data_IF_597875531198
#
_entry.id   IF_597875531198
#
_cell.length_a   1.000
_cell.length_b   1.000
_cell.length_c   1.000
_cell.angle_alpha   90.00
_cell.angle_beta   90.00
_cell.angle_gamma   90.00
#
_symmetry.space_group_name_H-M   'P 1'
#
loop_
_entity.id
_entity.type
_entity.pdbx_description
1 polymer ?
#
# COMPACT_ATOMS: atom_id res chain seq x y z
N UNK A 1 -9.46 -3.45 28.06
CA UNK A 1 -10.02 -2.40 27.26
C UNK A 1 -8.93 -2.23 25.72
N UNK A 2 -9.28 -3.09 24.68
CA UNK A 2 -8.14 -3.53 24.01
C UNK A 2 -7.85 -1.71 23.70
N UNK A 3 -6.64 -1.45 23.66
CA UNK A 3 -6.04 -0.56 23.17
C UNK A 3 -6.50 0.10 21.86
N UNK A 4 -6.76 1.19 21.61
CA UNK A 4 -7.18 1.59 20.50
C UNK A 4 -6.29 1.63 19.05
N UNK A 5 -6.20 0.23 18.44
CA UNK A 5 -4.72 -0.01 17.69
C UNK A 5 -5.24 1.35 16.96
N UNK A 6 -3.85 1.72 16.80
CA UNK A 6 -3.34 2.95 16.02
C UNK A 6 -2.96 2.88 14.70
N UNK A 7 -3.24 2.99 13.23
CA UNK A 7 -3.06 3.05 11.85
C UNK A 7 -2.26 4.17 12.24
N UNK A 8 -0.59 4.11 11.60
CA UNK A 8 0.62 5.18 11.49
C UNK A 8 0.81 5.00 9.97
N UNK A 9 0.89 6.29 9.56
CA UNK A 9 2.06 6.80 8.01
C UNK A 9 2.85 7.27 8.13
N UNK A 10 3.76 6.60 7.53
CA UNK A 10 5.31 7.17 7.36
C UNK A 10 5.23 7.65 5.75
N UNK A 11 6.27 8.76 5.42
CA UNK A 11 6.05 10.01 4.81
C UNK A 11 7.04 8.92 3.76
N UNK A 12 6.96 9.17 2.53
CA UNK A 12 7.89 8.16 1.50
C UNK A 12 8.57 9.75 0.69
N UNK A 13 9.58 9.41 -0.36
CA UNK A 13 10.01 10.10 -0.97
C UNK A 13 8.77 11.03 -1.86
N UNK A 14 7.62 10.52 -2.24
CA UNK A 14 6.88 10.90 -2.67
C UNK A 14 5.59 11.77 -1.62
N UNK A 15 5.07 13.13 -1.94
CA UNK A 15 4.75 13.56 -0.76
C UNK A 15 3.02 13.26 -0.80
N UNK A 16 2.48 12.29 -1.28
CA UNK A 16 1.32 12.27 -1.33
C UNK A 16 1.19 10.10 -1.55
N UNK A 17 2.20 9.72 -1.45
CA UNK A 17 2.22 8.05 -1.14
C UNK A 17 2.81 7.88 -0.09
N UNK A 18 2.05 6.76 0.57
CA UNK A 18 2.47 6.31 1.73
C UNK A 18 2.63 5.17 2.57
N UNK A 19 3.86 4.84 3.52
CA UNK A 19 3.53 3.38 4.16
C UNK A 19 3.04 3.11 5.37
N UNK A 20 2.28 2.24 5.25
CA UNK A 20 1.01 2.33 6.40
C UNK A 20 1.93 1.50 7.32
N UNK A 21 1.55 1.42 8.86
CA UNK A 21 1.88 0.49 9.39
C UNK A 21 0.71 0.35 10.59
N UNK A 22 0.05 -0.90 10.90
CA UNK A 22 -1.25 -0.95 12.03
C UNK A 22 -0.62 -1.99 13.00
N UNK A 23 -0.81 -1.46 14.29
CA UNK A 23 -0.62 -1.62 15.33
C UNK A 23 -1.40 -3.04 15.93
N UNK A 24 -0.41 -4.41 15.88
CA UNK A 24 -0.62 -5.58 16.35
C UNK A 24 -1.41 -5.18 17.69
N UNK A 25 -2.84 -5.77 18.74
CA UNK A 25 -3.06 -6.38 19.51
C UNK A 25 -2.62 -7.81 19.87
N UNK A 26 -1.47 -7.86 20.58
CA UNK A 26 -1.23 -9.48 20.91
C UNK A 26 -2.02 -10.25 22.01
N UNK A 27 -2.35 -11.18 22.28
CA UNK A 27 -2.60 -12.09 22.87
C UNK A 27 -2.21 -13.52 23.17
N UNK A 28 -1.97 -14.40 23.92
CA UNK A 28 -1.96 -15.76 23.74
C UNK A 28 -2.15 -16.74 22.59
N UNK A 29 -3.57 -16.26 21.81
CA UNK A 29 -3.78 -16.78 20.80
C UNK A 29 -3.31 -16.15 19.24
N UNK A 30 -2.63 -15.64 19.30
CA UNK A 30 -2.23 -14.78 18.48
C UNK A 30 -2.33 -13.20 18.40
N UNK A 31 -2.46 -11.71 17.69
CA UNK A 31 -3.04 -10.92 17.74
C UNK A 31 -4.73 -10.48 17.02
N UNK A 32 -4.83 -9.12 16.81
CA UNK A 32 -5.52 -8.51 16.36
C UNK A 32 -4.81 -7.95 15.69
N UNK A 33 -5.23 -6.75 14.71
CA UNK A 33 -4.91 -5.93 14.01
C UNK A 33 -5.85 -4.87 12.88
N UNK A 34 -5.86 -3.75 13.57
CA UNK A 34 -6.91 -2.78 12.62
C UNK A 34 -6.55 -2.18 11.24
N UNK A 35 -6.41 -2.64 10.16
CA UNK A 35 -5.67 -2.66 8.65
C UNK A 35 -6.04 -1.27 8.27
N UNK A 36 -7.43 -1.19 8.08
CA UNK A 36 -7.81 -0.02 7.46
C UNK A 36 -8.84 0.92 8.63
N UNK A 37 -8.91 2.20 8.64
CA UNK A 37 -9.51 2.96 9.32
C UNK A 37 -9.69 4.54 8.57
N UNK A 38 -10.95 4.30 8.11
CA UNK A 38 -11.45 5.75 7.41
C UNK A 38 -11.46 6.97 8.14
N UNK A 39 -11.36 6.57 9.25
CA UNK A 39 -11.41 8.42 9.73
C UNK A 39 -9.73 8.79 10.28
N UNK A 40 -8.72 7.38 10.26
CA UNK A 40 -7.44 7.99 10.00
C UNK A 40 -7.08 8.70 8.66
N UNK A 41 -7.60 7.68 7.49
CA UNK A 41 -7.32 8.51 6.17
C UNK A 41 -7.96 9.42 5.87
N UNK A 42 -8.72 9.70 6.04
CA UNK A 42 -10.01 11.34 6.18
C UNK A 42 -8.88 12.56 6.81
N UNK A 43 -8.50 11.80 7.97
CA UNK A 43 -7.85 13.09 9.00
C UNK A 43 -6.55 13.73 8.00
N UNK A 44 -5.99 12.73 6.86
CA UNK A 44 -4.88 13.22 6.12
C UNK A 44 -5.12 13.52 4.71
N UNK A 45 -6.50 13.51 4.67
CA UNK A 45 -7.24 14.04 3.21
C UNK A 45 -6.86 12.79 2.36
N UNK A 46 -6.92 11.68 2.26
CA UNK A 46 -6.85 10.61 2.10
C UNK A 46 -7.93 9.53 1.26
N UNK A 47 -7.96 9.06 0.45
CA UNK A 47 -9.64 8.27 -0.25
C UNK A 47 -9.66 7.38 1.08
N UNK A 48 -11.22 7.13 1.02
CA UNK A 48 -11.72 6.35 2.41
C UNK A 48 -12.88 5.68 1.39
N UNK A 49 -13.46 5.80 0.03
CA UNK A 49 -13.88 5.32 -0.97
C UNK A 49 -13.45 4.20 -1.25
N UNK A 50 -13.65 2.52 -1.06
CA UNK A 50 -12.95 1.60 -1.88
C UNK A 50 -13.64 0.84 -2.11
N UNK A 51 -14.07 0.73 -3.34
CA UNK A 51 -15.35 -0.08 -3.80
C UNK A 51 -15.18 -1.34 -4.47
N UNK A 52 -13.62 -1.79 -4.24
CA UNK A 52 -13.22 -3.22 -5.10
C UNK A 52 -11.86 -3.55 -4.17
N UNK A 53 -11.71 -5.23 -3.77
CA UNK A 53 -10.66 -5.18 -3.43
C UNK A 53 -10.73 -6.68 -4.36
N UNK A 54 -8.87 -6.69 -4.12
CA UNK A 54 -8.34 -7.39 -5.06
C UNK A 54 -7.68 -8.80 -4.20
N UNK A 55 -7.01 -9.77 -4.92
CA UNK A 55 -5.99 -10.58 -4.00
C UNK A 55 -5.30 -11.51 -5.59
N UNK A 56 -4.25 -11.32 -5.29
CA UNK A 56 -3.44 -12.00 -6.17
C UNK A 56 -2.82 -12.72 -5.72
N UNK A 57 -2.34 -14.15 -6.10
CA UNK A 57 -1.34 -15.22 -5.90
C UNK A 57 -0.20 -15.63 -7.19
N UNK A 58 0.76 -15.51 -6.60
CA UNK A 58 2.46 -15.83 -7.56
C UNK A 58 2.76 -17.37 -7.13
N UNK A 59 3.07 -17.95 -8.08
CA UNK A 59 2.93 -19.14 -7.85
C UNK A 59 4.91 -19.53 -7.40
N UNK A 60 5.03 -18.35 -8.27
CA UNK A 60 6.80 -18.80 -8.66
C UNK A 60 7.48 -17.43 -7.55
N UNK A 61 8.64 -17.22 -6.93
CA UNK A 61 9.87 -16.52 -6.50
C UNK A 61 10.37 -15.61 -8.05
N UNK A 62 10.30 -14.39 -8.01
CA UNK A 62 10.66 -13.62 -8.77
C UNK A 62 9.48 -13.46 -10.00
N UNK A 63 8.73 -13.70 -10.04
CA UNK A 63 7.27 -13.21 -10.45
C UNK A 63 7.27 -12.13 -10.45
N UNK A 64 7.15 -11.53 -11.87
CA UNK A 64 7.01 -9.95 -11.67
C UNK A 64 5.27 -9.43 -12.29
N UNK A 65 4.67 -8.88 -11.86
CA UNK A 65 3.15 -8.16 -12.17
C UNK A 65 2.87 -6.70 -11.56
N UNK A 66 3.29 -6.07 -13.32
CA UNK A 66 2.99 -4.52 -13.70
C UNK A 66 4.16 -4.03 -15.03
N UNK A 67 4.35 -3.02 -15.32
CA UNK A 67 3.93 -1.96 -14.13
C UNK A 67 2.21 -1.47 -14.52
N UNK A 68 1.12 -1.50 -13.71
CA UNK A 68 -0.17 -0.99 -13.95
C UNK A 68 -0.32 0.62 -13.44
N UNK A 69 -1.33 1.31 -14.08
CA UNK A 69 -2.23 2.48 -14.14
C UNK A 69 -3.38 2.40 -15.19
N UNK A 70 -4.15 3.06 -14.64
CA UNK A 70 -5.54 3.33 -15.37
C UNK A 70 -5.26 4.76 -15.54
N UNK A 71 -5.41 5.67 -16.39
CA UNK A 71 -5.81 7.23 -16.82
C UNK A 71 -7.08 7.39 -16.72
N UNK A 72 -7.12 8.90 -16.60
CA UNK A 72 -8.66 9.81 -16.58
C UNK A 72 -9.69 9.07 -17.80
N UNK A 73 -10.47 8.95 -17.20
CA UNK A 73 -11.34 9.07 -15.76
C UNK A 73 -11.52 8.21 -15.28
N UNK A 74 -10.43 7.09 -15.05
CA UNK A 74 -10.98 5.66 -14.30
C UNK A 74 -9.22 5.42 -13.45
N UNK A 75 -8.74 6.36 -13.08
CA UNK A 75 -7.51 6.65 -12.35
C UNK A 75 -8.45 6.30 -10.68
N UNK A 76 -7.40 5.04 -10.38
CA UNK A 76 -7.73 4.40 -9.07
C UNK A 76 -7.00 4.58 -7.82
N UNK A 77 -6.85 4.80 -6.49
CA UNK A 77 -5.93 5.09 -5.44
C UNK A 77 -6.09 3.45 -5.05
N UNK A 78 -4.45 3.30 -4.68
CA UNK A 78 -4.59 1.15 -4.19
C UNK A 78 -4.16 1.53 -2.69
N UNK A 79 -4.22 0.27 -1.95
CA UNK A 79 -3.67 0.04 -1.03
C UNK A 79 -3.48 -1.47 -0.94
N UNK A 80 -2.18 -1.66 -0.97
CA UNK A 80 -1.13 -2.68 -1.28
C UNK A 80 -0.39 -3.48 -0.43
N UNK A 81 -0.77 -4.72 0.32
CA UNK A 81 -0.30 -5.28 1.14
C UNK A 81 0.42 -6.82 0.67
N UNK A 82 1.01 -7.24 1.44
CA UNK A 82 1.37 -9.04 1.33
C UNK A 82 0.87 -9.73 2.77
N UNK A 83 -0.26 -10.48 2.37
CA UNK A 83 -0.74 -11.36 3.05
C UNK A 83 0.16 -12.47 3.83
N UNK A 84 1.25 -13.04 2.82
CA UNK A 84 1.83 -14.46 2.60
C UNK A 84 3.06 -14.09 2.06
N UNK A 85 4.21 -14.36 2.42
CA UNK A 85 5.20 -14.58 1.84
C UNK A 85 5.72 -12.90 1.81
N UNK A 86 7.15 -12.24 0.65
CA UNK A 86 7.34 -10.78 0.60
C UNK A 86 6.71 -10.69 -0.84
N UNK A 87 7.41 -9.53 -1.09
CA UNK A 87 7.31 -8.70 -1.97
C UNK A 87 8.17 -7.81 -1.95
N UNK A 88 8.70 -7.19 -3.72
CA UNK A 88 9.58 -5.55 -4.01
C UNK A 88 8.62 -5.08 -4.57
N UNK A 89 7.61 -4.27 -4.12
CA UNK A 89 6.36 -3.44 -4.13
C UNK A 89 7.01 -2.32 -4.91
N UNK A 90 6.59 -1.57 -6.32
CA UNK A 90 7.16 -0.65 -7.01
C UNK A 90 6.27 -0.05 -7.81
N UNK A 91 6.36 1.68 -7.04
CA UNK A 91 5.40 2.75 -7.93
C UNK A 91 6.40 3.53 -8.35
N UNK A 92 6.13 4.09 -9.57
CA UNK A 92 6.38 5.20 -10.19
C UNK A 92 5.25 6.00 -10.77
N UNK A 93 5.78 7.71 -10.11
CA UNK A 93 5.30 8.59 -10.09
C UNK A 93 4.73 8.75 -12.06
N UNK A 94 3.74 8.96 -12.83
CA UNK A 94 3.78 8.93 -14.67
C UNK A 94 3.04 9.75 -14.45
N UNK A 95 2.85 11.06 -13.62
CA UNK A 95 1.84 12.11 -13.52
C UNK A 95 3.01 13.53 -14.38
N UNK A 96 2.40 13.87 -15.63
CA UNK A 96 3.87 14.96 -16.61
C UNK A 96 3.64 16.06 -15.93
N UNK A 97 2.92 16.86 -14.90
CA UNK A 97 3.32 18.10 -14.15
C UNK A 97 3.77 18.23 -12.77
N UNK A 98 4.20 16.58 -12.44
CA UNK A 98 4.79 16.05 -11.04
C UNK A 98 6.29 16.43 -10.92
N UNK A 99 7.02 17.19 -9.96
CA UNK A 99 8.29 17.41 -9.68
C UNK A 99 9.16 16.27 -9.33
N UNK A 100 8.26 14.95 -9.27
CA UNK A 100 8.76 13.56 -9.37
C UNK A 100 8.26 13.13 -10.59
N UNK A 101 8.02 13.18 -11.87
CA UNK A 101 7.82 12.20 -12.90
C UNK A 101 9.30 11.92 -13.11
N UNK A 102 8.67 10.28 -13.59
CA UNK A 102 9.34 9.25 -13.77
C UNK A 102 10.61 8.74 -12.74
N UNK A 103 9.93 8.95 -11.30
CA UNK A 103 10.79 8.96 -10.10
C UNK A 103 10.21 7.30 -9.95
N UNK A 104 11.36 6.60 -8.92
CA UNK A 104 10.25 5.19 -8.73
C UNK A 104 11.29 5.45 -7.30
N UNK A 105 10.08 4.22 -6.51
CA UNK A 105 10.73 4.06 -5.12
C UNK A 105 10.17 2.20 -5.23
N UNK A 106 11.27 2.03 -4.38
CA UNK A 106 10.45 0.39 -4.31
C UNK A 106 10.57 0.19 -2.69
N UNK A 107 9.49 -0.80 -2.03
CA UNK A 107 9.12 -0.84 -0.63
C UNK A 107 9.02 -2.67 -0.79
N UNK A 108 9.62 -3.33 0.33
CA UNK A 108 9.55 -4.96 0.58
C UNK A 108 8.09 -4.91 1.42
N UNK A 109 6.98 -5.11 1.31
CA UNK A 109 5.73 -5.54 2.02
C UNK A 109 6.09 -6.77 1.99
N UNK A 110 5.48 -7.44 2.97
CA UNK A 110 5.74 -8.80 3.69
C UNK A 110 4.72 -9.16 4.66
N UNK A 111 4.44 -10.38 4.98
CA UNK A 111 3.32 -11.08 5.65
C UNK A 111 4.26 -10.69 7.43
N UNK A 112 5.26 -10.66 7.76
CA UNK A 112 6.07 -10.51 8.85
C UNK A 112 6.02 -8.80 9.03
N UNK A 113 6.29 -7.92 7.96
CA UNK A 113 6.39 -6.56 8.30
C UNK A 113 5.04 -6.28 8.17
N UNK A 114 4.10 -6.66 8.21
CA UNK A 114 2.67 -6.38 7.35
C UNK A 114 2.45 -4.98 7.44
N UNK A 115 3.40 -4.47 6.85
CA UNK A 115 3.32 -2.73 6.26
C UNK A 115 2.21 -2.85 4.37
N UNK A 116 1.53 -1.64 4.54
CA UNK A 116 1.04 -1.09 3.26
C UNK A 116 1.34 -0.41 2.51
N UNK A 117 1.13 -0.40 1.33
CA UNK A 117 1.63 0.88 0.23
C UNK A 117 0.45 1.80 0.16
N UNK A 118 -0.21 2.69 0.21
CA UNK A 118 -0.72 3.98 0.10
C UNK A 118 -0.66 4.01 -1.18
N UNK A 119 -1.21 4.03 -2.50
CA UNK A 119 -0.47 4.49 -3.73
C UNK A 119 -1.33 5.16 -4.34
N UNK A 120 -0.94 6.77 -4.58
CA UNK A 120 -2.15 7.46 -5.35
C UNK A 120 -2.35 7.72 -6.91
N UNK A 121 -3.33 8.26 -7.56
CA UNK A 121 -4.06 8.01 -8.40
C UNK A 121 -2.93 8.58 -9.19
N UNK A 122 -2.24 8.36 -10.51
CA UNK A 122 -1.24 8.80 -11.71
C UNK A 122 -0.01 8.58 -11.09
N UNK A 123 -0.13 7.22 -10.44
CA UNK A 123 1.12 6.47 -10.29
C UNK A 123 1.07 5.41 -11.02
N UNK A 124 2.40 4.71 -11.68
CA UNK A 124 2.37 3.02 -12.27
C UNK A 124 2.74 2.18 -11.20
N UNK A 125 2.03 1.16 -10.89
CA UNK A 125 2.13 0.25 -9.84
C UNK A 125 2.57 -1.53 -10.27
N UNK A 126 3.70 -2.13 -9.74
CA UNK A 126 3.62 -2.84 -9.66
C UNK A 126 4.88 -4.08 -8.69
N UNK A 127 5.04 -5.07 -9.14
CA UNK A 127 5.75 -5.77 -7.89
C UNK A 127 6.44 -7.40 -7.91
N UNK A 128 7.58 -7.18 -7.78
CA UNK A 128 8.48 -9.15 -7.79
C UNK A 128 7.86 -9.48 -6.24
N UNK A 129 7.72 -10.95 -6.53
CA UNK A 129 7.38 -11.98 -5.49
C UNK A 129 9.35 -12.48 -5.49
N UNK A 130 9.34 -12.19 -3.58
CA UNK A 130 10.53 -12.39 -3.03
C UNK A 130 10.49 -13.93 -2.85
#
# INVERSE_FOLDING_TARGET
MLAEGRVRFQATRFTDAFLIEAERALDARGYFMRTYCARAFAERGLETTFVQDSTSFSKLRGTVRGMHFQKAPHEEVKVVRCLKGAILDVIIDVRPTSWTFLQAQAFELSADNERQLYIPKGFAHGFQTL
#
